data_IF_385655079867
#
_entry.id   IF_385655079867
#
_cell.length_a   1.000
_cell.length_b   1.000
_cell.length_c   1.000
_cell.angle_alpha   90.00
_cell.angle_beta   90.00
_cell.angle_gamma   90.00
#
_symmetry.space_group_name_H-M   'P 1'
#
loop_
_entity.id
_entity.type
_entity.pdbx_description
1 polymer ?
#
# COMPACT_ATOMS: atom_id res chain seq x y z
N UNK A 1 -5.73 7.95 8.24
CA UNK A 1 -6.18 7.02 9.02
C UNK A 1 -7.55 7.02 9.27
N UNK A 2 -8.23 5.89 9.41
CA UNK A 2 -9.44 5.17 9.24
C UNK A 2 -9.60 4.02 10.23
N UNK A 3 -10.84 4.36 10.78
CA UNK A 3 -11.77 3.44 11.65
C UNK A 3 -13.05 2.65 11.51
N UNK A 4 -12.91 1.70 11.46
CA UNK A 4 -14.30 0.69 11.05
C UNK A 4 -15.39 0.66 11.89
N UNK A 5 -16.31 2.15 11.44
CA UNK A 5 -17.31 1.82 12.89
C UNK A 5 -18.58 0.88 12.97
N UNK A 6 -18.24 -0.59 12.39
CA UNK A 6 -19.15 -1.51 12.81
C UNK A 6 -18.27 -2.64 12.55
N UNK A 7 -17.31 -2.48 13.40
CA UNK A 7 -16.14 -3.58 13.19
C UNK A 7 -16.41 -4.67 14.85
N UNK A 8 -16.68 -6.02 14.73
CA UNK A 8 -16.63 -6.51 16.12
C UNK A 8 -15.27 -6.21 16.60
N UNK A 9 -15.65 -6.65 18.09
CA UNK A 9 -14.58 -6.40 19.15
C UNK A 9 -13.55 -7.34 18.74
N UNK A 10 -12.12 -6.82 18.46
CA UNK A 10 -11.10 -7.32 18.35
C UNK A 10 -10.54 -7.90 16.83
N UNK A 11 -11.70 -7.44 16.17
CA UNK A 11 -11.39 -7.30 14.24
C UNK A 11 -10.30 -6.50 14.19
N UNK A 12 -9.47 -7.36 13.48
CA UNK A 12 -8.06 -7.31 13.24
C UNK A 12 -8.65 -5.84 11.72
N UNK A 13 -9.48 -5.47 11.46
CA UNK A 13 -9.56 -4.66 10.49
C UNK A 13 -9.98 -3.67 11.04
N UNK A 14 -10.24 -3.13 12.37
CA UNK A 14 -10.83 -2.14 13.14
C UNK A 14 -10.04 -0.68 12.60
N UNK A 15 -8.85 -0.57 12.86
CA UNK A 15 -7.57 0.56 12.05
C UNK A 15 -6.74 0.08 10.78
N UNK A 16 -6.87 1.41 9.79
CA UNK A 16 -6.33 0.98 8.78
C UNK A 16 -5.65 2.84 8.79
N UNK A 17 -4.03 2.15 8.13
CA UNK A 17 -3.56 3.09 7.84
C UNK A 17 -2.98 3.16 6.53
N UNK A 18 -3.41 4.32 5.54
CA UNK A 18 -2.63 4.53 4.42
C UNK A 18 -1.25 4.98 4.41
N UNK A 19 -0.49 4.65 3.26
CA UNK A 19 0.90 5.31 3.37
C UNK A 19 1.51 5.99 1.70
N UNK A 20 1.84 7.24 1.88
CA UNK A 20 2.87 7.21 0.54
C UNK A 20 4.01 7.01 0.29
N UNK A 21 4.15 6.89 -0.98
CA UNK A 21 3.40 6.99 -1.92
C UNK A 21 2.02 6.38 -2.59
N UNK A 22 1.07 6.52 -2.74
CA UNK A 22 -0.10 6.43 -3.74
C UNK A 22 -0.55 6.91 -5.29
N UNK A 23 0.06 6.43 -6.26
CA UNK A 23 -0.11 7.25 -7.36
C UNK A 23 -1.78 6.88 -7.80
N UNK A 24 -1.85 8.18 -8.43
CA UNK A 24 -3.45 8.43 -8.66
C UNK A 24 -3.54 7.68 -10.23
N UNK A 25 -5.21 7.72 -10.12
CA UNK A 25 -4.86 6.47 -11.23
C UNK A 25 -4.66 6.99 -12.57
N UNK A 26 -4.82 8.25 -12.87
CA UNK A 26 -4.80 8.93 -13.89
C UNK A 26 -3.00 8.72 -14.72
N UNK A 27 -1.99 8.68 -13.26
CA UNK A 27 -0.55 8.38 -13.79
C UNK A 27 -0.32 7.54 -14.38
N UNK A 28 -1.23 6.23 -14.84
CA UNK A 28 -0.75 5.10 -15.60
C UNK A 28 -0.79 5.62 -16.88
N UNK A 29 -1.88 6.96 -17.36
CA UNK A 29 -2.26 7.17 -18.72
C UNK A 29 -0.68 8.13 -19.24
N UNK A 30 0.03 8.69 -18.83
CA UNK A 30 1.21 9.56 -18.44
C UNK A 30 2.80 8.41 -18.76
N UNK A 31 2.23 6.98 -18.65
CA UNK A 31 3.39 6.48 -18.22
C UNK A 31 4.21 5.69 -16.51
N UNK A 32 3.56 6.14 -16.04
CA UNK A 32 3.33 6.17 -14.64
C UNK A 32 3.00 4.60 -13.63
N UNK A 33 3.37 4.64 -12.90
CA UNK A 33 2.59 3.13 -11.87
C UNK A 33 1.56 2.81 -12.37
N UNK A 34 0.63 1.67 -11.82
CA UNK A 34 -0.43 1.90 -11.77
C UNK A 34 -1.60 1.94 -10.39
N UNK A 35 -2.24 2.49 -10.29
CA UNK A 35 -2.69 3.10 -8.89
C UNK A 35 -2.57 1.99 -7.91
N UNK A 36 -1.88 2.04 -6.85
CA UNK A 36 -1.71 1.20 -5.57
C UNK A 36 -2.01 1.73 -4.41
N UNK A 37 -2.45 0.94 -3.21
CA UNK A 37 -2.80 1.21 -1.59
C UNK A 37 -1.77 0.83 -1.01
N UNK A 38 -0.72 1.37 0.00
CA UNK A 38 -0.28 0.89 0.84
C UNK A 38 -0.70 1.35 1.97
N UNK A 39 -1.15 -0.12 2.70
CA UNK A 39 -1.52 0.08 3.90
C UNK A 39 -0.89 -1.11 4.81
N UNK A 40 -1.68 -0.72 6.19
CA UNK A 40 -1.35 -1.53 7.71
C UNK A 40 -2.68 -1.25 8.58
N UNK A 41 -2.72 -2.66 8.81
CA UNK A 41 -4.36 -2.73 9.58
C UNK A 41 -4.44 -3.56 10.88
N UNK A 42 -4.97 -3.15 11.71
CA UNK A 42 -5.11 -3.88 13.26
C UNK A 42 -6.26 -3.79 13.70
N UNK A 43 -6.40 -4.30 15.34
CA UNK A 43 -7.20 -4.31 15.50
C UNK A 43 -7.42 -3.16 17.20
N UNK A 44 -6.46 -1.98 16.42
CA UNK A 44 -5.94 -1.31 17.82
C UNK A 44 -4.94 -0.22 17.07
N UNK A 45 -5.25 1.18 17.12
CA UNK A 45 -4.33 1.95 16.48
C UNK A 45 -2.71 2.09 17.31
N UNK A 46 -3.05 1.56 18.58
CA UNK A 46 -1.70 1.61 19.44
C UNK A 46 -0.28 0.35 18.76
N UNK A 47 -1.25 -0.41 18.17
CA UNK A 47 -0.78 -1.60 17.18
C UNK A 47 0.37 -1.39 16.24
N UNK A 48 -0.57 -0.13 15.54
CA UNK A 48 -0.19 0.18 14.18
C UNK A 48 0.96 1.55 14.46
N UNK A 49 0.77 2.42 15.52
CA UNK A 49 1.75 3.81 15.69
C UNK A 49 2.04 3.76 16.90
N UNK A 50 3.15 4.67 17.20
CA UNK A 50 3.71 4.76 17.96
C UNK A 50 3.36 6.37 18.89
N UNK A 51 3.27 6.60 20.09
CA UNK A 51 3.15 7.68 20.54
C UNK A 51 3.04 8.87 19.69
N UNK A 52 4.09 8.74 19.02
CA UNK A 52 4.88 10.15 17.89
C UNK A 52 3.90 10.04 16.53
N UNK A 53 2.75 9.10 16.53
CA UNK A 53 2.24 8.80 15.41
C UNK A 53 2.90 8.35 14.16
N UNK A 54 4.34 7.84 14.64
CA UNK A 54 4.80 7.47 13.71
C UNK A 54 4.65 5.74 13.43
N UNK A 55 5.00 5.55 12.53
CA UNK A 55 4.61 3.52 12.33
C UNK A 55 5.73 2.39 13.06
N UNK A 56 5.15 1.93 13.82
CA UNK A 56 5.83 0.79 14.13
C UNK A 56 6.48 -0.63 13.47
N UNK A 57 5.95 -0.73 12.23
CA UNK A 57 6.57 -1.43 11.64
C UNK A 57 6.22 -1.12 9.99
N UNK A 58 7.60 0.34 9.71
CA UNK A 58 7.55 0.72 8.39
C UNK A 58 7.90 -0.04 7.32
N UNK A 59 8.60 -1.08 7.20
CA UNK A 59 9.01 -1.65 6.13
C UNK A 59 8.09 -2.72 5.61
N UNK A 60 6.76 -2.98 6.37
CA UNK A 60 5.73 -3.91 6.48
C UNK A 60 4.45 -3.34 5.68
N UNK A 61 3.98 -3.97 4.83
CA UNK A 61 2.76 -3.07 4.21
C UNK A 61 2.59 -3.80 3.16
N UNK A 62 0.80 -4.71 3.14
CA UNK A 62 0.57 -4.91 2.09
C UNK A 62 0.05 -3.96 0.91
N UNK A 63 0.34 -4.16 -0.02
CA UNK A 63 0.22 -3.12 -1.42
C UNK A 63 -1.04 -3.94 -2.03
N UNK A 64 -2.43 -3.25 -2.56
CA UNK A 64 -2.82 -3.59 -3.68
C UNK A 64 -3.21 -2.69 -4.34
N UNK A 65 -3.21 -3.10 -5.68
CA UNK A 65 -3.02 -2.66 -7.04
C UNK A 65 -4.33 -2.53 -7.80
N UNK A 66 -4.53 -1.43 -8.50
CA UNK A 66 -5.69 -0.89 -9.12
C UNK A 66 -6.54 -2.19 -9.74
N UNK A 67 -7.63 -2.69 -9.99
CA UNK A 67 -7.88 -3.61 -10.80
C UNK A 67 -7.76 -3.80 -12.62
N UNK A 68 -7.27 -2.03 -12.76
CA UNK A 68 -7.15 -1.79 -14.07
C UNK A 68 -5.25 -2.35 -14.70
N UNK A 69 -5.25 -2.90 -15.60
CA UNK A 69 -3.84 -3.26 -15.96
C UNK A 69 -3.31 -4.63 -16.26
N UNK A 70 -2.53 -4.50 -16.14
CA UNK A 70 -1.59 -6.05 -16.51
C UNK A 70 -1.01 -7.03 -15.45
N UNK A 71 -0.84 -8.09 -15.17
CA UNK A 71 -0.09 -8.56 -14.39
C UNK A 71 1.62 -8.54 -14.63
N UNK A 72 2.26 -7.88 -15.61
CA UNK A 72 3.29 -7.21 -15.51
C UNK A 72 3.36 -5.59 -14.83
N UNK A 73 2.29 -4.80 -15.08
CA UNK A 73 2.08 -3.43 -14.24
C UNK A 73 1.81 -3.82 -12.65
N UNK A 74 1.48 -5.00 -12.31
CA UNK A 74 1.61 -5.39 -10.88
C UNK A 74 3.29 -5.61 -10.37
N UNK A 75 3.37 -6.28 -11.26
CA UNK A 75 4.94 -6.56 -10.88
C UNK A 75 5.99 -5.07 -11.04
N UNK A 76 5.58 -4.26 -11.88
CA UNK A 76 6.56 -3.09 -12.13
C UNK A 76 6.45 -2.45 -10.82
N UNK A 77 5.06 -2.29 -10.02
CA UNK A 77 5.17 -1.33 -8.38
C UNK A 77 5.95 -2.29 -7.31
N UNK A 78 5.86 -4.07 -7.51
CA UNK A 78 6.86 -4.04 -6.23
C UNK A 78 8.40 -3.80 -6.80
N UNK A 79 8.73 -4.39 -8.23
CA UNK A 79 9.94 -3.55 -8.72
C UNK A 79 10.43 -1.98 -8.40
N UNK A 80 9.40 -1.27 -8.84
CA UNK A 80 9.59 0.24 -8.12
C UNK A 80 10.04 0.37 -6.87
N UNK A 81 8.79 -0.71 -5.75
CA UNK A 81 9.15 0.05 -4.49
C UNK A 81 10.45 -0.89 -3.94
N UNK A 82 11.43 -1.91 -4.70
CA UNK A 82 12.36 -2.50 -3.92
C UNK A 82 13.45 -1.95 -4.97
N UNK A 83 13.15 -0.75 -5.77
CA UNK A 83 14.51 -0.36 -6.83
C UNK A 83 15.25 -1.41 -7.74
N UNK A 84 14.31 -1.92 -8.16
CA UNK A 84 14.83 -2.96 -8.83
C UNK A 84 14.84 -2.19 -10.56
N UNK A 85 15.79 -3.11 -11.47
CA UNK A 85 15.74 -2.18 -12.75
C UNK A 85 13.45 -2.81 -13.35
N UNK A 86 13.82 -2.21 -14.01
CA UNK A 86 12.60 -2.53 -14.89
C UNK A 86 12.89 -4.11 -15.81
N UNK A 87 12.27 -4.97 -16.42
CA UNK A 87 12.41 -6.15 -16.52
C UNK A 87 12.69 -6.27 -17.85
N UNK A 88 12.52 -5.15 -18.60
CA UNK A 88 12.99 -4.89 -20.17
C UNK A 88 14.01 -4.74 -20.29
N UNK A 89 14.37 -4.16 -19.32
CA UNK A 89 15.77 -4.02 -19.34
C UNK A 89 17.11 -5.21 -18.67
N UNK A 90 16.39 -6.08 -18.56
CA UNK A 90 17.14 -7.25 -18.41
C UNK A 90 17.28 -8.55 -19.23
N UNK A 91 17.18 -7.83 -20.26
CA UNK A 91 17.32 -8.74 -21.95
C UNK A 91 18.37 -8.15 -22.85
#
# INVERSE_FOLDING_TARGET
>A
MFHATDAPAGCPFSVLVAMDPMPERAALASGGLLSHLHFQYASDDGMLLRAESTLRKRMWYPTMCADEGTLRDQCDIVRALHKLPPLDREA
#
